data_IF_958638030912
#
_entry.id   IF_958638030912
#
_cell.length_a   1.000
_cell.length_b   1.000
_cell.length_c   1.000
_cell.angle_alpha   90.00
_cell.angle_beta   90.00
_cell.angle_gamma   90.00
#
_symmetry.space_group_name_H-M   'P 1'
#
loop_
_entity.id
_entity.type
_entity.pdbx_description
1 polymer ?
#
# COMPACT_ATOMS: atom_id res chain seq x y z
N UNK A 1 17.96 -22.76 13.71
CA UNK A 1 16.98 -22.83 13.36
C UNK A 1 16.36 -21.55 13.64
N UNK A 2 16.22 -20.58 13.40
CA UNK A 2 16.00 -19.03 13.45
C UNK A 2 15.97 -18.16 12.57
N UNK A 3 15.97 -18.49 10.98
CA UNK A 3 15.73 -17.44 9.70
C UNK A 3 14.24 -18.03 9.02
N UNK A 4 14.18 -19.09 9.33
CA UNK A 4 12.69 -19.90 8.47
C UNK A 4 11.42 -19.22 9.53
N UNK A 5 11.16 -18.93 10.80
CA UNK A 5 10.27 -18.60 11.67
C UNK A 5 9.72 -16.80 11.42
N UNK A 6 11.76 -16.34 11.32
CA UNK A 6 11.51 -14.73 10.91
C UNK A 6 10.67 -14.88 9.83
N UNK A 7 10.80 -15.50 8.97
CA UNK A 7 10.20 -15.11 7.62
C UNK A 7 8.57 -15.38 7.51
N UNK A 8 8.29 -16.81 8.37
CA UNK A 8 6.86 -16.69 8.05
C UNK A 8 5.69 -15.40 8.86
N UNK A 9 6.58 -15.30 10.17
CA UNK A 9 5.75 -14.02 10.73
C UNK A 9 6.20 -13.11 9.97
N UNK A 10 6.99 -12.53 9.30
CA UNK A 10 7.25 -11.14 8.47
C UNK A 10 6.34 -11.51 7.09
N UNK A 11 6.03 -12.63 6.79
CA UNK A 11 5.17 -13.13 5.48
C UNK A 11 3.91 -12.61 6.72
N UNK A 12 3.87 -13.42 7.73
CA UNK A 12 2.19 -13.51 8.37
C UNK A 12 1.69 -11.73 8.20
N UNK A 13 3.04 -10.91 9.20
CA UNK A 13 2.55 -9.28 9.31
C UNK A 13 2.48 -8.69 7.68
N UNK A 14 2.72 -8.68 6.73
CA UNK A 14 2.35 -8.20 5.06
C UNK A 14 1.39 -8.50 4.90
N UNK A 15 0.92 -10.30 4.96
CA UNK A 15 -0.40 -10.21 4.91
C UNK A 15 -1.23 -9.66 5.72
N UNK A 16 -1.22 -9.15 6.82
CA UNK A 16 -2.16 -8.06 7.59
C UNK A 16 -2.01 -7.23 7.01
N UNK A 17 -0.92 -6.32 7.34
CA UNK A 17 -0.50 -5.25 7.69
C UNK A 17 -1.03 -4.13 5.85
N UNK A 18 -1.22 -4.91 5.31
CA UNK A 18 -1.61 -4.46 3.61
C UNK A 18 -3.13 -3.78 3.74
N UNK A 19 -4.23 -5.52 4.49
CA UNK A 19 -5.20 -5.27 4.45
C UNK A 19 -5.56 -3.82 5.69
N UNK A 20 -4.96 -4.24 6.82
CA UNK A 20 -5.26 -3.26 7.83
C UNK A 20 -4.97 -1.60 7.07
N UNK A 21 -3.61 -1.51 6.30
CA UNK A 21 -3.18 -0.56 6.05
C UNK A 21 -5.20 0.28 4.82
N UNK A 22 -5.37 -0.91 4.07
CA UNK A 22 -5.87 -0.23 2.94
C UNK A 22 -7.75 -0.03 3.76
N UNK A 23 -7.94 -0.43 4.90
CA UNK A 23 -8.96 -0.29 5.60
C UNK A 23 -8.74 0.91 6.70
N UNK A 24 -7.62 1.23 7.16
CA UNK A 24 -7.39 2.50 7.57
C UNK A 24 -7.39 3.87 6.41
N UNK A 25 -6.56 3.97 5.84
CA UNK A 25 -6.68 4.36 4.21
C UNK A 25 -8.54 5.01 3.96
N UNK A 26 -9.20 3.46 3.46
CA UNK A 26 -10.63 3.53 3.70
C UNK A 26 -11.16 4.29 3.99
N UNK A 27 -11.40 4.21 5.72
CA UNK A 27 -12.11 5.02 6.82
C UNK A 27 -11.59 6.20 6.86
N UNK A 28 -10.03 6.72 6.64
CA UNK A 28 -9.76 8.32 6.79
C UNK A 28 -10.30 8.73 5.59
N UNK A 29 -10.60 8.51 4.52
CA UNK A 29 -11.40 8.86 3.10
C UNK A 29 -12.99 8.97 3.48
N UNK A 30 -13.05 8.37 4.14
CA UNK A 30 -14.46 8.36 4.48
C UNK A 30 -15.03 9.22 5.43
N UNK A 31 -14.26 9.38 6.34
CA UNK A 31 -14.21 10.11 7.68
C UNK A 31 -13.92 11.54 7.00
N UNK A 32 -13.02 12.04 6.28
CA UNK A 32 -12.91 13.44 5.37
C UNK A 32 -13.89 14.24 4.84
N UNK A 33 -14.32 12.96 4.08
CA UNK A 33 -15.95 13.16 3.11
C UNK A 33 -16.79 13.49 4.06
N UNK A 34 -17.18 12.49 5.04
CA UNK A 34 -18.44 13.23 6.10
C UNK A 34 -17.71 14.43 6.72
N UNK A 35 -16.54 15.00 7.31
CA UNK A 35 -16.43 15.91 7.98
C UNK A 35 -16.41 17.29 7.35
N UNK A 36 -15.75 17.02 6.27
CA UNK A 36 -15.44 18.33 5.27
C UNK A 36 -16.32 18.58 4.37
N UNK A 37 -17.26 19.70 4.29
CA UNK A 37 -17.86 20.28 3.63
C UNK A 37 -17.74 20.08 1.84
N UNK A 38 -16.65 20.77 2.24
CA UNK A 38 -15.46 21.00 0.90
C UNK A 38 -15.25 19.65 -0.08
N UNK A 39 -15.79 18.51 0.47
CA UNK A 39 -15.18 17.22 -0.37
C UNK A 39 -16.52 17.17 -1.03
N UNK A 40 -17.86 17.97 -0.81
CA UNK A 40 -19.17 17.65 -1.31
C UNK A 40 -18.80 18.67 -2.90
N UNK A 41 -18.16 19.46 -2.54
CA UNK A 41 -17.87 20.58 -3.70
C UNK A 41 -16.90 20.19 -4.53
N UNK A 42 -16.21 18.91 -4.34
CA UNK A 42 -15.13 18.33 -5.59
C UNK A 42 -14.95 16.81 -5.32
N UNK A 43 -16.34 16.09 -5.68
CA UNK A 43 -16.77 14.90 -4.96
C UNK A 43 -15.78 13.89 -6.44
N UNK A 44 -15.24 14.10 -7.35
CA UNK A 44 -14.61 13.94 -8.38
C UNK A 44 -13.08 14.04 -8.10
N UNK A 45 -12.33 14.70 -7.29
CA UNK A 45 -11.30 15.27 -7.31
C UNK A 45 -10.71 14.41 -6.16
N UNK A 46 -11.63 13.84 -5.18
CA UNK A 46 -11.28 13.69 -3.95
C UNK A 46 -11.36 12.47 -4.22
N UNK A 47 -12.45 11.64 -4.83
CA UNK A 47 -13.06 10.28 -5.11
C UNK A 47 -11.68 9.98 -6.10
N UNK A 48 -11.02 10.40 -7.04
CA UNK A 48 -9.88 10.64 -8.15
C UNK A 48 -8.76 10.30 -7.10
N UNK A 49 -8.33 11.46 -6.52
CA UNK A 49 -7.14 10.99 -5.84
C UNK A 49 -6.89 10.08 -4.98
N UNK A 50 -8.03 9.66 -4.48
CA UNK A 50 -8.45 8.21 -3.66
C UNK A 50 -8.40 6.91 -4.22
N UNK A 51 -8.76 7.05 -5.44
CA UNK A 51 -8.27 5.58 -6.49
C UNK A 51 -7.14 5.61 -7.29
N UNK A 52 -6.41 6.88 -7.26
CA UNK A 52 -5.43 7.18 -7.55
C UNK A 52 -4.39 6.23 -6.41
N UNK A 53 -4.06 6.78 -5.43
CA UNK A 53 -3.25 6.41 -4.10
C UNK A 53 -3.64 4.71 -4.03
N UNK A 54 -4.69 3.80 -4.04
CA UNK A 54 -4.48 2.06 -4.58
C UNK A 54 -4.16 2.05 -5.50
N UNK A 55 -4.20 2.46 -6.55
CA UNK A 55 -3.55 2.19 -8.01
C UNK A 55 -2.38 2.43 -7.88
N UNK A 56 -1.38 3.70 -7.79
CA UNK A 56 0.02 3.79 -7.40
C UNK A 56 0.32 2.68 -6.75
N UNK A 57 0.16 2.84 -5.31
CA UNK A 57 0.93 1.52 -4.49
C UNK A 57 1.01 0.14 -4.68
N UNK A 58 -0.13 0.04 -5.57
CA UNK A 58 -0.18 -1.66 -6.37
C UNK A 58 0.69 -1.27 -7.27
N UNK A 59 0.53 -0.80 -8.18
CA UNK A 59 1.44 -0.56 -9.06
C UNK A 59 2.87 -0.25 -8.74
N UNK A 60 3.07 0.39 -7.49
CA UNK A 60 4.94 0.26 -7.15
C UNK A 60 5.10 -0.78 -6.73
N UNK A 61 3.92 -1.95 -6.07
CA UNK A 61 4.08 -3.31 -5.26
C UNK A 61 4.35 -4.04 -6.34
N UNK A 62 3.63 -4.05 -7.66
CA UNK A 62 3.93 -4.98 -9.22
C UNK A 62 5.00 -4.96 -9.75
N UNK A 63 5.53 -3.49 -9.62
CA UNK A 63 6.61 -3.16 -10.26
C UNK A 63 8.15 -3.83 -9.51
N UNK A 64 7.70 -4.19 -8.62
CA UNK A 64 8.71 -5.08 -7.22
C UNK A 64 10.10 -4.23 -7.66
N UNK A 65 11.12 -4.81 -6.69
CA UNK A 65 12.13 -4.36 -6.65
C UNK A 65 12.79 -4.64 -7.96
N UNK A 66 13.13 -3.80 -8.97
CA UNK A 66 13.80 -4.49 -10.23
C UNK A 66 15.57 -4.53 -9.73
N UNK A 67 15.37 -6.23 -9.10
CA UNK A 67 16.59 -6.51 -8.35
C UNK A 67 17.37 -6.62 -10.18
N UNK A 68 17.93 -5.66 -10.66
CA UNK A 68 18.94 -6.35 -11.43
C UNK A 68 20.02 -6.93 -10.98
N UNK A 69 19.65 -8.53 -11.62
CA UNK A 69 20.57 -9.34 -11.40
C UNK A 69 21.17 -9.38 -12.18
N UNK A 70 23.03 -8.32 -12.08
CA UNK A 70 24.19 -8.29 -12.53
C UNK A 70 24.87 -7.82 -11.57
N UNK A 71 25.34 -8.83 -10.46
CA UNK A 71 27.25 -9.03 -10.83
C UNK A 71 27.80 -10.15 -10.09
N UNK A 72 27.80 -11.01 -11.43
CA UNK A 72 28.62 -12.13 -10.58
C UNK A 72 29.46 -12.26 -10.37
N UNK A 73 30.49 -12.81 -9.54
CA UNK A 73 31.91 -13.04 -9.16
C UNK A 73 32.84 -11.86 -8.65
N UNK A 74 32.36 -12.39 -6.92
CA UNK A 74 33.36 -12.16 -6.24
C UNK A 74 34.02 -13.18 -5.02
N UNK A 75 35.01 -13.95 -5.83
CA UNK A 75 36.02 -14.52 -5.39
C UNK A 75 35.82 -15.88 -4.55
#
# INVERSE_FOLDING_TARGET
MSSIESNERLMLIIICAIPFAALLYCGLVFAIVLTVPAVKTYPLLFGGISALLPLVTGAAIWVGPRRDINHDSVK
#
